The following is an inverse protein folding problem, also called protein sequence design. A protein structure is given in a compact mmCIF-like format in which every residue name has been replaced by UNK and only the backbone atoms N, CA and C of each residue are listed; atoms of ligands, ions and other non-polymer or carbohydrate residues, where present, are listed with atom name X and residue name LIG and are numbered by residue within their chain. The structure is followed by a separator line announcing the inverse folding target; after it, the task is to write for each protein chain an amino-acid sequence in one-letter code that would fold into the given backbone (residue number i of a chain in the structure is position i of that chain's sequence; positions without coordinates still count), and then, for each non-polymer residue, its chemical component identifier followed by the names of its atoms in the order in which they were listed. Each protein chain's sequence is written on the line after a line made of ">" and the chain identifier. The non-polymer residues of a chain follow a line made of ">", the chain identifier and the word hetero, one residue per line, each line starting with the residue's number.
data_IF_144149658281
#
_entry.id   IF_144149658281
#
_cell.length_a   1.000
_cell.length_b   1.000
_cell.length_c   1.000
_cell.angle_alpha   90.00
_cell.angle_beta   90.00
_cell.angle_gamma   90.00
#
_symmetry.space_group_name_H-M   'P 1'
#
loop_
_entity.id
_entity.type
_entity.pdbx_description
1 polymer ?
#
# COMPACT_ATOMS: atom_id res chain seq x y z
N UNK A 1 0.03 -4.55 20.07
CA UNK A 1 -0.91 -4.56 19.12
C UNK A 1 -0.15 -4.05 17.87
N UNK A 2 0.22 -4.56 17.05
CA UNK A 2 1.13 -3.78 16.14
C UNK A 2 0.15 -3.34 15.07
N UNK A 3 -0.63 -2.20 15.28
CA UNK A 3 -1.70 -1.20 14.82
C UNK A 3 -1.23 -1.80 12.91
N UNK A 4 -0.33 -1.97 12.21
CA UNK A 4 0.35 -1.98 11.05
C UNK A 4 -0.17 -3.43 10.17
N UNK A 5 -0.65 -4.21 10.53
CA UNK A 5 -1.53 -5.48 9.92
C UNK A 5 -2.99 -5.47 10.06
N UNK A 6 -3.44 -4.30 10.81
CA UNK A 6 -4.63 -3.49 11.36
C UNK A 6 -4.63 -3.01 9.90
N UNK A 7 -4.26 -2.37 9.72
CA UNK A 7 -4.86 -1.09 8.59
C UNK A 7 -4.57 -1.79 7.31
N UNK A 8 -3.59 -2.64 6.98
CA UNK A 8 -3.25 -2.99 5.65
C UNK A 8 -4.23 -4.17 5.81
N UNK A 9 -4.86 -5.02 6.88
CA UNK A 9 -6.27 -5.65 6.73
C UNK A 9 -6.98 -4.78 6.34
N UNK A 10 -7.65 -3.74 7.21
CA UNK A 10 -8.77 -3.05 6.69
C UNK A 10 -8.66 -2.34 5.46
N UNK A 11 -7.66 -2.13 5.07
CA UNK A 11 -7.45 -1.77 3.47
C UNK A 11 -7.71 -2.62 2.46
N UNK A 12 -7.38 -3.93 2.06
CA UNK A 12 -7.41 -5.15 2.16
C UNK A 12 -9.04 -5.35 2.27
N UNK A 13 -9.71 -5.36 3.26
CA UNK A 13 -11.15 -5.23 2.86
C UNK A 13 -12.11 -4.18 2.24
N UNK A 14 -11.76 -3.39 2.54
CA UNK A 14 -12.43 -1.95 2.17
C UNK A 14 -12.35 -2.10 -0.10
N UNK A 15 -11.06 -2.85 -0.13
CA UNK A 15 -11.10 -3.39 -1.81
C UNK A 15 -12.13 -3.91 -2.32
N UNK A 16 -13.03 -5.01 -1.85
CA UNK A 16 -13.97 -5.38 -1.97
C UNK A 16 -15.37 -4.78 -3.16
N UNK A 17 -15.58 -3.96 -2.98
CA UNK A 17 -16.74 -3.13 -3.94
C UNK A 17 -16.03 -2.67 -5.01
N UNK A 18 -16.96 -2.83 -6.16
CA UNK A 18 -16.92 -2.59 -7.49
C UNK A 18 -16.34 -0.97 -7.88
N UNK A 19 -16.58 -0.30 -7.25
CA UNK A 19 -16.14 1.00 -7.04
C UNK A 19 -14.05 1.24 -6.52
N UNK A 20 -14.04 0.57 -5.69
CA UNK A 20 -12.52 0.79 -4.82
C UNK A 20 -11.87 -0.22 -6.12
N UNK A 21 -12.20 -1.40 -6.33
CA UNK A 21 -11.34 -2.05 -7.53
C UNK A 21 -11.75 -1.23 -8.76
N UNK A 22 -12.40 -0.53 -9.23
CA UNK A 22 -12.30 0.22 -10.31
C UNK A 22 -10.50 1.75 -10.14
N UNK A 23 -10.84 1.87 -9.08
CA UNK A 23 -9.87 2.88 -8.73
C UNK A 23 -8.40 2.26 -8.62
N UNK A 24 -8.40 1.08 -7.59
CA UNK A 24 -6.99 0.00 -7.46
C UNK A 24 -6.80 -0.36 -9.33
N UNK A 25 -7.49 -0.34 -10.17
CA UNK A 25 -7.12 -0.57 -11.70
C UNK A 25 -6.58 0.60 -12.15
N UNK A 26 -6.92 1.96 -11.76
CA UNK A 26 -6.66 3.12 -11.96
C UNK A 26 -5.61 3.42 -11.70
N UNK A 27 -4.74 3.36 -10.35
CA UNK A 27 -3.52 3.31 -9.70
C UNK A 27 -2.66 2.90 -10.16
N UNK A 28 -2.62 1.72 -10.42
CA UNK A 28 -1.95 0.04 -10.85
C UNK A 28 -1.61 0.44 -12.36
N UNK A 29 -2.89 1.05 -13.60
CA UNK A 29 -2.51 1.49 -14.62
C UNK A 29 -1.26 2.62 -14.73
N UNK A 30 -1.31 3.51 -13.80
CA UNK A 30 -0.20 4.23 -13.95
C UNK A 30 1.14 3.69 -13.34
N UNK A 31 1.16 2.94 -12.40
CA UNK A 31 2.17 1.93 -11.78
C UNK A 31 2.70 1.43 -12.84
N UNK A 32 2.27 0.48 -13.84
CA UNK A 32 2.54 0.22 -14.82
C UNK A 32 3.22 0.79 -15.93
N UNK A 33 2.22 1.91 -16.49
CA UNK A 33 3.18 2.77 -17.50
C UNK A 33 4.29 3.26 -16.89
N UNK A 34 4.46 3.74 -15.62
CA UNK A 34 5.52 4.57 -15.16
C UNK A 34 6.93 3.25 -15.34
N UNK A 35 6.51 1.93 -14.69
CA UNK A 35 7.38 1.11 -14.98
C UNK A 35 7.76 0.61 -16.31
N UNK A 36 7.06 0.15 -17.01
CA UNK A 36 7.34 0.37 -18.41
C UNK A 36 7.80 1.33 -19.08
N UNK A 37 8.06 2.41 -18.57
CA UNK A 37 8.64 3.79 -19.22
C UNK A 37 10.08 3.41 -18.94
N UNK A 38 10.43 2.79 -17.67
CA UNK A 38 11.73 3.45 -17.45
C UNK A 38 12.37 1.98 -18.01
N UNK A 39 11.99 0.54 -17.18
CA UNK A 39 12.32 -0.80 -17.96
C UNK A 39 12.00 -1.39 -19.00
N UNK A 40 11.31 -0.97 -19.65
CA UNK A 40 10.47 -1.90 -21.31
C UNK A 40 9.01 -2.89 -20.76
N UNK A 41 8.41 -3.18 -21.72
CA UNK A 41 7.00 -4.07 -21.39
C UNK A 41 7.48 -5.66 -21.01
N UNK A 42 8.75 -5.92 -20.97
CA UNK A 42 9.00 -7.61 -20.64
C UNK A 42 9.54 -7.23 -19.15
N UNK A 43 8.61 -8.14 -18.43
CA UNK A 43 8.63 -8.08 -17.05
C UNK A 43 9.42 -9.02 -16.52
N UNK A 44 10.19 -10.15 -17.56
CA UNK A 44 11.57 -10.95 -17.24
C UNK A 44 12.87 -9.85 -17.35
N UNK A 45 12.98 -9.28 -17.50
CA UNK A 45 13.64 -7.95 -17.77
C UNK A 45 13.69 -6.70 -17.25
N UNK A 46 12.29 -6.58 -16.31
CA UNK A 46 11.58 -5.06 -15.86
C UNK A 46 11.44 -6.03 -14.48
N UNK A 47 12.24 -5.97 -13.31
CA UNK A 47 11.89 -5.96 -12.23
C UNK A 47 10.69 -5.25 -11.31
N UNK A 48 10.67 -4.27 -11.91
CA UNK A 48 9.41 -2.96 -11.40
C UNK A 48 8.39 -3.14 -11.54
N UNK A 49 8.27 -3.65 -13.02
CA UNK A 49 7.63 -3.94 -13.96
C UNK A 49 6.18 -5.56 -13.06
N UNK A 50 7.69 -6.27 -12.76
CA UNK A 50 7.33 -7.67 -12.34
C UNK A 50 6.34 -7.26 -10.92
N UNK A 51 7.36 -6.47 -10.24
CA UNK A 51 6.12 -5.74 -9.54
C UNK A 51 4.68 -5.35 -8.99
N UNK A 52 4.88 -5.15 -9.75
CA UNK A 52 3.35 -4.04 -10.07
C UNK A 52 2.47 -5.03 -10.81
N UNK A 53 2.81 -6.12 -11.63
CA UNK A 53 2.00 -7.43 -12.17
C UNK A 53 1.59 -7.80 -10.34
N UNK A 54 2.72 -8.57 -9.65
CA UNK A 54 2.77 -8.88 -8.72
C UNK A 54 1.05 -8.56 -7.91
N UNK A 55 1.42 -7.03 -7.73
CA UNK A 55 0.36 -6.33 -6.93
C UNK A 55 -1.02 -6.35 -7.75
N UNK A 56 -1.08 -6.12 -8.73
CA UNK A 56 -2.16 -6.36 -9.95
C UNK A 56 -2.52 -7.60 -9.66
N UNK A 57 -2.31 -8.69 -9.46
CA UNK A 57 -2.62 -10.29 -9.24
C UNK A 57 -3.21 -10.22 -7.58
N UNK A 58 -2.68 -9.88 -6.78
CA UNK A 58 -3.14 -9.72 -5.41
C UNK A 58 -4.13 -8.79 -5.22
N UNK A 59 -4.12 -7.95 -6.01
CA UNK A 59 -5.84 -7.23 -6.20
C UNK A 59 -6.81 -7.99 -6.90
N UNK A 60 -6.91 -9.62 -6.88
CA UNK A 60 -7.63 -10.12 -8.38
C UNK A 60 -7.75 -9.35 -9.73
N UNK A 61 -6.84 -8.72 -9.99
CA UNK A 61 -7.27 -7.91 -11.40
C UNK A 61 -6.91 -9.29 -12.29
N UNK A 62 -8.06 -9.69 -13.36
CA UNK A 62 -7.54 -10.48 -14.36
C UNK A 62 -6.48 -9.98 -15.42
N UNK A 63 -5.66 -11.19 -15.64
CA UNK A 63 -4.49 -11.41 -16.48
C UNK A 63 -5.32 -10.61 -17.41
N UNK A 64 -5.91 -10.74 -18.29
CA UNK A 64 -6.39 -10.25 -19.42
C UNK A 64 -6.45 -8.92 -19.58
N UNK A 65 -6.57 -8.04 -18.27
CA UNK A 65 -7.07 -6.35 -17.88
C UNK A 65 -5.86 -5.94 -17.53
N UNK A 66 -4.44 -6.72 -16.72
CA UNK A 66 -3.37 -6.37 -16.72
C UNK A 66 -2.49 -6.58 -18.31
N UNK A 67 -2.67 -7.55 -19.25
CA UNK A 67 -1.82 -8.01 -20.39
C UNK A 67 -2.52 -6.48 -21.36
N UNK A 68 -4.21 -5.92 -21.14
CA UNK A 68 -4.35 -5.21 -22.11
C UNK A 68 -4.00 -3.75 -21.18
N UNK A 69 -3.75 -3.59 -20.19
CA UNK A 69 -2.72 -2.56 -19.47
C UNK A 69 -1.10 -1.91 -20.42
N UNK A 70 -0.42 -3.07 -19.96
CA UNK A 70 0.42 -3.30 -20.31
C UNK A 70 0.90 -2.96 -22.15
N UNK A 71 0.17 -3.66 -22.87
CA UNK A 71 0.10 -3.41 -24.31
C UNK A 71 -0.03 -2.08 -24.14
N UNK A 72 -1.21 -1.26 -23.82
CA UNK A 72 -1.53 0.33 -23.95
C UNK A 72 -0.45 1.37 -23.69
N UNK A 73 0.46 0.61 -22.13
CA UNK A 73 1.12 1.30 -21.79
C UNK A 73 2.31 1.46 -22.71
N UNK A 74 2.80 0.43 -23.51
CA UNK A 74 4.14 0.06 -24.40
C UNK A 74 3.39 0.94 -25.75
N UNK A 75 2.66 1.11 -25.63
CA UNK A 75 1.98 1.75 -27.55
C UNK A 75 2.42 3.09 -27.22
N UNK A 76 2.35 3.54 -28.60
CA UNK A 76 3.24 5.72 -28.99
C UNK A 76 2.65 6.17 -28.26
N UNK A 77 0.93 5.98 -27.73
CA UNK A 77 -0.09 6.89 -27.53
C UNK A 77 0.26 7.21 -25.90
N UNK A 78 0.88 6.74 -25.51
CA UNK A 78 1.30 6.67 -23.97
C UNK A 78 1.98 8.10 -23.40
N UNK A 79 1.62 9.60 -24.03
CA UNK A 79 1.99 10.51 -24.06
C UNK A 79 1.89 11.37 -22.68
N UNK A 80 1.04 10.53 -21.30
CA UNK A 80 1.35 11.27 -20.42
C UNK A 80 2.22 10.66 -19.51
N UNK A 81 3.02 11.81 -19.10
CA UNK A 81 4.10 11.60 -18.43
C UNK A 81 4.14 11.81 -16.78
N UNK A 82 3.80 10.38 -15.78
CA UNK A 82 3.60 10.38 -14.80
C UNK A 82 5.08 11.03 -13.48
N UNK A 83 4.71 11.59 -12.57
CA UNK A 83 5.66 12.21 -11.86
C UNK A 83 5.37 11.49 -10.87
N UNK A 84 6.01 11.00 -9.83
CA UNK A 84 6.29 10.66 -8.37
C UNK A 84 6.65 11.54 -7.30
N UNK A 85 5.74 11.44 -6.29
CA UNK A 85 6.20 12.90 -5.20
C UNK A 85 5.43 11.78 -4.00
N UNK A 86 6.18 12.28 -3.20
CA UNK A 86 5.50 12.03 -1.71
C UNK A 86 5.41 13.18 -0.60
N UNK A 87 4.74 13.43 0.07
CA UNK A 87 3.95 14.49 0.38
C UNK A 87 4.07 13.90 2.12
N UNK A 88 4.25 14.89 2.90
CA UNK A 88 4.20 14.20 4.45
C UNK A 88 3.73 15.85 5.22
N UNK A 89 3.00 15.32 6.50
CA UNK A 89 2.10 16.11 7.14
C UNK A 89 1.82 15.60 8.13
N UNK A 90 1.00 16.24 9.20
CA UNK A 90 0.09 15.70 10.30
C UNK A 90 -0.91 15.79 10.41
N UNK A 91 -1.67 15.19 10.58
CA UNK A 91 -3.04 14.39 10.89
C UNK A 91 -4.04 15.21 12.46
N UNK A 92 -5.20 15.44 12.29
CA UNK A 92 -5.39 15.54 13.86
C UNK A 92 -4.55 15.21 14.91
N UNK A 93 -4.80 15.53 15.81
CA UNK A 93 -3.88 15.38 17.44
C UNK A 93 -2.42 14.65 16.66
N UNK A 94 -1.56 15.26 15.80
CA UNK A 94 -0.44 14.99 15.54
C UNK A 94 -0.28 13.65 14.92
N UNK A 95 -1.08 13.29 14.47
CA UNK A 95 -0.74 11.86 13.65
C UNK A 95 0.21 11.95 11.82
N UNK A 96 1.25 11.49 12.34
CA UNK A 96 2.32 11.41 11.04
C UNK A 96 1.50 11.19 9.92
N UNK A 97 1.38 11.46 9.17
CA UNK A 97 1.11 11.04 7.63
C UNK A 97 1.60 11.12 6.24
N UNK A 98 2.25 9.66 5.28
CA UNK A 98 2.97 10.21 4.42
C UNK A 98 1.79 9.84 3.37
N UNK A 99 1.91 10.00 2.35
CA UNK A 99 1.14 10.46 1.08
C UNK A 99 1.69 10.34 -0.20
N UNK A 100 2.30 9.43 -1.01
CA UNK A 100 3.03 8.57 -2.19
C UNK A 100 1.29 9.21 -3.12
N UNK A 101 2.11 10.12 -4.26
CA UNK A 101 1.43 10.29 -5.21
C UNK A 101 1.60 10.08 -7.12
N UNK A 102 1.31 10.06 -7.20
CA UNK A 102 1.48 9.35 -9.12
C UNK A 102 0.85 10.34 -9.95
N UNK A 103 1.64 11.46 -10.51
CA UNK A 103 0.45 12.61 -10.94
C UNK A 103 0.94 13.06 -12.51
N UNK A 104 0.12 13.26 -13.51
CA UNK A 104 0.59 13.64 -14.47
C UNK A 104 0.66 15.64 -14.44
N UNK A 105 0.33 16.20 -13.05
CA UNK A 105 0.03 17.48 -12.75
C UNK A 105 0.08 17.70 -11.19
N UNK A 106 1.75 18.08 -11.16
CA UNK A 106 2.10 17.95 -10.08
C UNK A 106 1.50 19.48 -8.87
N UNK A 107 1.50 20.16 -9.33
CA UNK A 107 0.50 21.28 -8.83
C UNK A 107 -0.76 21.21 -8.32
N UNK A 108 -1.89 20.52 -9.32
CA UNK A 108 -3.06 19.98 -8.88
C UNK A 108 -2.86 19.52 -7.43
N UNK A 109 -2.45 18.00 -7.97
CA UNK A 109 -2.27 17.19 -6.94
C UNK A 109 -1.55 17.92 -5.40
N UNK A 110 -0.42 18.89 -5.54
CA UNK A 110 0.06 19.47 -4.61
C UNK A 110 -1.10 20.04 -3.82
N UNK A 111 -1.99 21.17 -4.64
CA UNK A 111 -2.83 21.51 -3.99
C UNK A 111 -3.91 20.82 -3.53
N UNK A 112 -4.54 19.43 -3.99
CA UNK A 112 -5.53 19.22 -3.24
C UNK A 112 -4.74 18.10 -2.06
N UNK A 113 -3.67 18.05 -1.79
CA UNK A 113 -3.57 17.42 -0.83
C UNK A 113 -3.09 18.03 0.36
N UNK A 114 -3.20 19.61 0.18
CA UNK A 114 -3.06 20.24 0.58
C UNK A 114 -4.37 20.86 1.12
N UNK A 115 -5.47 20.98 0.55
CA UNK A 115 -6.81 21.07 0.93
C UNK A 115 -7.11 20.07 1.75
N UNK A 116 -6.74 18.82 1.46
CA UNK A 116 -7.32 17.46 2.52
C UNK A 116 -6.73 18.04 4.07
N UNK A 117 -4.92 18.17 4.02
CA UNK A 117 -4.80 18.39 5.33
C UNK A 117 -5.30 19.67 6.21
N UNK A 118 -5.68 20.52 5.46
CA UNK A 118 -6.07 21.69 6.27
C UNK A 118 -7.35 21.73 6.91
N UNK A 119 -8.40 20.46 5.74
CA UNK A 119 -9.81 20.91 5.61
C UNK A 119 -10.08 19.90 7.18
N UNK A 120 -9.14 18.95 7.44
CA UNK A 120 -9.33 18.29 8.34
C UNK A 120 -8.56 18.10 9.58
N UNK A 121 -8.60 19.47 9.57
CA UNK A 121 -7.77 19.93 10.75
C UNK A 121 -6.07 19.38 11.09
N UNK A 122 -5.23 19.05 10.14
CA UNK A 122 -4.29 18.79 9.93
C UNK A 122 -3.29 19.74 9.58
N UNK A 123 -2.02 19.53 9.17
CA UNK A 123 -1.07 20.26 8.15
C UNK A 123 0.15 19.55 7.68
N UNK A 124 0.09 19.94 6.33
CA UNK A 124 0.96 19.86 5.53
C UNK A 124 2.40 20.34 5.56
N UNK A 125 3.20 19.52 6.01
CA UNK A 125 4.63 19.39 6.31
C UNK A 125 5.65 20.15 5.37
N UNK A 126 7.13 20.03 5.54
CA UNK A 126 8.14 19.97 4.45
C UNK A 126 8.29 18.49 4.16
N UNK A 127 9.23 18.31 3.23
CA UNK A 127 10.05 16.75 3.38
C UNK A 127 11.00 16.30 4.71
N UNK A 128 10.67 15.35 5.04
CA UNK A 128 11.31 15.09 6.37
C UNK A 128 11.06 15.00 7.21
N UNK A 129 9.32 15.65 7.30
CA UNK A 129 8.96 16.57 8.57
C UNK A 129 8.45 15.09 9.44
N UNK A 130 8.24 13.99 9.04
CA UNK A 130 7.43 12.98 9.26
C UNK A 130 7.72 11.44 9.67
N UNK A 131 8.49 11.46 8.28
CA UNK A 131 9.61 10.32 7.50
C UNK A 131 10.54 9.66 8.47
N UNK A 132 11.09 10.32 9.31
CA UNK A 132 12.02 9.57 10.50
C UNK A 132 11.53 9.23 11.15
N UNK A 133 9.91 8.93 11.01
CA UNK A 133 8.79 8.51 12.74
C UNK A 133 8.57 6.87 11.76
N UNK A 134 9.29 6.66 10.76
CA UNK A 134 8.86 5.66 9.65
C UNK A 134 9.71 4.45 9.16
N UNK A 135 9.69 2.96 9.29
CA UNK A 135 10.81 2.35 8.42
C UNK A 135 10.52 1.80 7.33
N UNK A 136 10.63 1.77 6.39
CA UNK A 136 10.69 1.38 4.74
C UNK A 136 11.05 0.00 4.15
N UNK A 137 10.20 -0.62 4.25
CA UNK A 137 10.53 -2.26 4.40
C UNK A 137 9.74 -2.95 3.65
N UNK A 138 9.94 -3.96 2.77
CA UNK A 138 9.31 -4.73 2.23
C UNK A 138 8.06 -5.17 3.11
N UNK A 139 6.63 -5.76 3.09
CA UNK A 139 5.56 -6.49 3.68
C UNK A 139 4.89 -7.49 2.79
N UNK A 140 5.23 -8.24 3.08
CA UNK A 140 4.48 -9.41 2.75
C UNK A 140 2.97 -9.92 3.95
N UNK A 141 1.68 -9.90 3.74
CA UNK A 141 0.75 -10.46 4.26
C UNK A 141 0.30 -11.69 3.69
N UNK A 142 0.08 -12.81 4.55
CA UNK A 142 -0.37 -14.18 4.69
C UNK A 142 -1.41 -14.58 5.57
N UNK A 143 -2.66 -14.42 4.98
CA UNK A 143 -3.45 -15.21 5.60
C UNK A 143 -3.63 -16.42 6.16
N UNK A 144 -4.40 -16.41 7.15
CA UNK A 144 -3.98 -17.50 8.70
C UNK A 144 -4.38 -18.61 8.10
N UNK A 145 -5.64 -18.65 7.63
CA UNK A 145 -7.00 -19.32 6.78
C UNK A 145 -6.68 -19.07 5.17
N UNK A 146 -6.73 -19.92 4.32
CA UNK A 146 -7.10 -19.86 2.86
C UNK A 146 -8.33 -19.86 2.74
N UNK A 147 -8.56 -19.55 1.21
CA UNK A 147 -10.41 -19.57 0.93
C UNK A 147 -11.31 -20.59 1.04
N UNK A 148 -10.45 -22.14 1.07
CA UNK A 148 -10.74 -23.19 1.86
C UNK A 148 -10.72 -23.55 3.12
N UNK A 149 -10.40 -22.75 4.07
CA UNK A 149 -10.70 -22.77 5.34
C UNK A 149 -9.59 -23.83 5.82
N UNK A 150 -8.19 -23.99 4.51
CA UNK A 150 -7.04 -24.42 5.71
C UNK A 150 -6.37 -23.52 5.97
N UNK A 151 -5.86 -24.21 7.26
CA UNK A 151 -5.14 -23.13 7.96
C UNK A 151 -3.36 -23.43 7.76
N UNK A 152 -2.68 -22.14 7.67
CA UNK A 152 -1.38 -22.00 7.50
C UNK A 152 -0.20 -22.31 8.95
N UNK A 153 0.12 -22.97 8.50
CA UNK A 153 1.22 -23.56 9.55
C UNK A 153 2.37 -22.66 9.51
N UNK A 154 2.34 -21.78 11.15
CA UNK A 154 2.84 -20.75 11.63
C UNK A 154 4.41 -21.64 11.53
N UNK A 155 4.78 -22.20 11.80
CA UNK A 155 6.36 -22.96 11.91
C UNK A 155 6.90 -23.26 10.80
N UNK A 156 6.24 -23.84 10.00
CA UNK A 156 6.44 -23.87 8.38
C UNK A 156 6.70 -22.92 7.95
N UNK A 157 5.92 -21.62 7.57
CA UNK A 157 5.80 -20.58 7.10
C UNK A 157 6.76 -20.10 7.45
N UNK A 158 7.18 -19.46 8.52
CA UNK A 158 8.14 -18.62 9.52
C UNK A 158 9.43 -19.44 9.11
N UNK A 159 9.89 -20.35 8.81
CA UNK A 159 10.95 -21.47 8.10
C UNK A 159 11.11 -20.75 6.56
N UNK A 160 10.18 -21.56 6.23
CA UNK A 160 10.15 -20.88 4.53
C UNK A 160 10.85 -19.17 4.44
N UNK A 161 10.05 -18.06 5.03
CA UNK A 161 10.23 -16.59 5.00
C UNK A 161 11.54 -16.35 5.28
N UNK A 162 12.01 -17.24 6.55
CA UNK A 162 13.41 -16.76 7.11
C UNK A 162 14.58 -17.39 5.91
N UNK A 163 14.52 -18.64 5.46
CA UNK A 163 15.33 -19.13 4.99
C UNK A 163 15.39 -18.51 3.42
N UNK A 164 14.09 -17.59 2.99
CA UNK A 164 14.21 -16.86 1.75
C UNK A 164 14.64 -15.42 2.25
N UNK A 165 14.95 -15.26 3.35
CA UNK A 165 15.81 -14.35 3.26
C UNK A 165 14.53 -12.78 3.97
N UNK A 166 13.62 -13.40 4.71
CA UNK A 166 12.98 -12.23 5.12
C UNK A 166 13.80 -11.86 6.79
N UNK A 167 13.77 -10.42 7.18
CA UNK A 167 14.19 -9.83 8.42
C UNK A 167 13.62 -10.39 9.79
N UNK A 168 12.19 -10.39 9.44
CA UNK A 168 11.42 -10.81 10.42
C UNK A 168 9.77 -11.33 9.66
N UNK A 169 9.23 -11.98 11.23
CA UNK A 169 7.94 -12.52 11.17
C UNK A 169 7.10 -12.48 12.44
N UNK A 170 5.81 -11.50 11.81
CA UNK A 170 5.38 -11.29 12.91
C UNK A 170 3.71 -11.72 12.75
N UNK A 171 3.06 -12.25 14.13
CA UNK A 171 2.13 -13.35 14.58
C UNK A 171 1.04 -12.75 15.44
N UNK A 172 1.49 -11.35 15.80
CA UNK A 172 0.16 -10.56 16.72
C UNK A 172 -0.58 -10.18 16.17
N UNK A 173 -1.07 -10.22 14.48
CA UNK A 173 -2.57 -10.47 14.10
C UNK A 173 -3.22 -11.65 14.04
N UNK A 174 -4.55 -12.01 14.26
CA UNK A 174 -5.13 -12.62 14.57
C UNK A 174 -5.38 -13.36 13.37
N UNK A 175 -5.54 -12.87 12.24
CA UNK A 175 -6.31 -13.25 10.48
C UNK A 175 -4.83 -12.92 9.64
N UNK A 176 -3.70 -13.02 10.05
CA UNK A 176 -2.59 -12.55 8.95
C UNK A 176 -1.32 -12.82 9.93
N UNK A 177 -0.46 -13.48 8.99
CA UNK A 177 1.09 -13.32 8.99
C UNK A 177 1.83 -12.38 8.47
N UNK A 178 2.43 -11.73 9.46
CA UNK A 178 3.45 -10.14 8.60
C UNK A 178 4.28 -10.68 8.59
N UNK A 179 5.32 -10.60 7.03
CA UNK A 179 6.83 -11.03 6.85
C UNK A 179 7.74 -9.64 6.38
N UNK A 180 8.33 -9.49 6.86
CA UNK A 180 9.28 -7.94 6.67
C UNK A 180 10.48 -8.37 6.07
N UNK A 181 11.03 -7.95 4.79
CA UNK A 181 12.32 -8.03 4.38
C UNK A 181 12.83 -6.54 4.37
N UNK A 182 14.12 -6.26 3.86
CA UNK A 182 14.80 -5.07 3.34
C UNK A 182 14.21 -5.31 2.39
N UNK A 183 13.84 -3.89 1.46
CA UNK A 183 13.18 -3.14 0.40
C UNK A 183 14.07 -3.34 -0.40
N UNK A 184 15.29 -4.57 -0.75
CA UNK A 184 15.72 -4.80 -1.81
C UNK A 184 15.52 -6.42 -2.36
N UNK A 185 14.87 -6.86 -1.03
CA UNK A 185 15.06 -8.65 -0.88
C UNK A 185 13.42 -8.79 -1.06
N UNK A 186 12.35 -8.12 -1.37
CA UNK A 186 11.02 -8.18 -1.02
C UNK A 186 10.44 -8.81 -2.67
N UNK A 187 11.32 -9.04 -3.21
CA UNK A 187 10.75 -9.51 -4.72
C UNK A 187 11.48 -11.13 -4.64
N UNK A 188 13.04 -11.33 -4.41
CA UNK A 188 13.11 -12.63 -4.02
C UNK A 188 12.65 -13.45 -2.86
N UNK A 189 12.11 -13.09 -1.73
CA UNK A 189 11.31 -13.28 -0.50
C UNK A 189 9.76 -13.63 -0.95
N UNK A 190 9.52 -12.84 -1.71
CA UNK A 190 7.84 -13.48 -2.22
C UNK A 190 7.86 -14.03 -3.58
N UNK A 191 9.03 -14.10 -3.77
CA UNK A 191 8.85 -15.32 -5.67
C UNK A 191 9.60 -16.73 -4.66
N UNK A 192 10.49 -16.57 -3.53
CA UNK A 192 10.61 -17.86 -2.70
C UNK A 192 9.15 -18.43 -2.17
N UNK A 193 8.42 -17.77 -1.40
CA UNK A 193 6.79 -17.94 -0.67
C UNK A 193 5.99 -18.52 -1.76
N UNK A 194 5.97 -17.46 -3.38
CA UNK A 194 4.86 -18.27 -4.00
C UNK A 194 5.43 -19.62 -4.61
N UNK A 195 6.50 -19.54 -4.96
CA UNK A 195 7.18 -21.57 -5.28
C UNK A 195 7.16 -22.22 -4.23
N UNK A 196 6.63 -21.75 -3.39
CA UNK A 196 6.64 -23.03 -1.87
C UNK A 196 5.11 -22.73 -1.69
N UNK A 197 4.27 -22.31 -2.53
CA UNK A 197 2.78 -22.54 -2.38
C UNK A 197 1.83 -21.45 -1.87
N UNK A 198 2.58 -20.46 -1.19
CA UNK A 198 1.71 -19.41 -0.54
C UNK A 198 1.30 -18.41 -1.30
N UNK A 199 0.05 -18.51 -0.56
CA UNK A 199 -0.66 -16.95 -1.47
C UNK A 199 -0.48 -15.78 -0.65
N UNK A 200 -0.55 -14.57 -0.80
CA UNK A 200 -0.55 -14.09 -0.16
C UNK A 200 -1.51 -12.34 -0.56
N UNK A 201 -1.83 -11.83 0.17
CA UNK A 201 -3.15 -10.40 -0.14
C UNK A 201 -2.39 -9.15 -0.44
N UNK A 202 -0.86 -9.04 0.31
CA UNK A 202 -0.38 -7.80 0.43
C UNK A 202 1.01 -8.52 0.24
N UNK A 203 1.82 -7.79 -1.25
CA UNK A 203 3.22 -8.35 -0.98
C UNK A 203 4.08 -6.96 -1.56
N UNK A 204 4.15 -5.60 -0.73
CA UNK A 204 4.52 -4.65 -1.23
C UNK A 204 5.01 -3.50 -0.31
N UNK A 205 6.36 -2.68 -1.20
CA UNK A 205 6.69 -1.62 0.05
C UNK A 205 6.02 -0.78 0.91
N UNK A 206 6.56 -0.78 2.08
CA UNK A 206 5.23 -0.14 2.89
C UNK A 206 6.43 1.10 3.72
N UNK A 207 5.68 2.09 4.43
CA UNK A 207 5.96 3.29 5.13
C UNK A 207 5.37 2.54 6.55
N UNK A 208 6.22 1.78 7.74
CA UNK A 208 5.85 1.52 8.95
C UNK A 208 6.47 2.02 10.08
N UNK A 209 5.54 2.53 11.09
CA UNK A 209 5.54 3.70 11.50
C UNK A 209 6.35 3.00 13.02
N UNK A 210 7.12 3.55 13.15
CA UNK A 210 7.92 2.97 14.78
C UNK A 210 7.39 3.26 16.12
N UNK A 211 6.23 4.05 15.91
CA UNK A 211 5.16 4.84 17.18
C UNK A 211 3.91 5.09 16.49
N UNK A 212 2.70 4.55 17.32
CA UNK A 212 1.65 5.08 16.82
C UNK A 212 1.02 5.74 17.80
N UNK A 213 -0.17 6.60 18.05
CA UNK A 213 -0.78 7.83 18.43
C UNK A 213 -2.22 7.25 17.98
N UNK A 214 -2.54 7.24 19.76
CA UNK A 214 -4.34 6.94 19.43
C UNK A 214 -4.91 8.10 19.64
N UNK A 215 -6.28 7.93 18.68
CA UNK A 215 -7.10 8.91 19.36
C UNK A 215 -8.51 8.96 20.02
N UNK A 216 -8.33 9.88 20.61
CA UNK A 216 -9.91 9.28 22.07
C UNK A 216 -11.07 10.00 21.73
N UNK A 217 -11.20 11.27 21.29
CA UNK A 217 -11.48 12.30 20.79
C UNK A 217 -12.90 11.88 19.66
N UNK A 218 -14.34 11.71 19.53
CA UNK A 218 -14.71 11.82 18.16
C UNK A 218 -14.48 12.75 16.75
N UNK A 219 -14.68 14.13 17.39
CA UNK A 219 -13.88 15.05 16.30
C UNK A 219 -12.94 14.65 15.19
N UNK A 220 -11.50 14.09 16.72
CA UNK A 220 -10.42 14.00 15.52
C UNK A 220 -10.55 12.78 15.07
N UNK A 221 -11.42 11.30 15.78
CA UNK A 221 -11.81 10.06 15.17
C UNK A 221 -12.04 10.26 13.49
N UNK A 222 -13.24 11.17 13.48
CA UNK A 222 -14.08 11.39 12.19
C UNK A 222 -12.96 12.25 10.82
N UNK A 223 -12.71 13.27 12.01
CA UNK A 223 -11.35 13.85 11.05
C UNK A 223 -10.39 12.92 10.04
N UNK A 224 -9.85 12.59 11.16
CA UNK A 224 -8.28 11.60 10.70
C UNK A 224 -9.03 10.52 10.00
N UNK A 225 -10.38 9.94 9.80
CA UNK A 225 -11.18 8.89 9.08
C UNK A 225 -11.78 9.70 7.53
N UNK A 226 -12.13 10.81 7.35
CA UNK A 226 -12.35 11.56 6.25
C UNK A 226 -11.08 12.32 5.03
N UNK A 227 -10.30 12.35 6.14
CA UNK A 227 -8.97 12.77 5.62
C UNK A 227 -8.46 11.89 5.31
N UNK A 228 -7.94 10.51 4.96
CA UNK A 228 -8.12 9.52 4.33
C UNK A 228 -9.22 9.17 3.90
N UNK A 229 -9.93 8.44 3.82
CA UNK A 229 -10.84 8.50 2.52
C UNK A 229 -10.77 9.62 1.33
N UNK A 230 -10.40 10.95 1.62
CA UNK A 230 -10.23 12.13 0.69
C UNK A 230 -8.83 11.58 -0.20
N UNK A 231 -7.64 11.28 0.35
CA UNK A 231 -6.45 11.13 -0.06
C UNK A 231 -6.71 9.66 -0.89
N UNK A 232 -7.71 8.59 0.03
CA UNK A 232 -8.29 7.04 -1.04
C UNK A 232 -8.56 7.20 -2.40
N UNK A 233 -9.40 8.08 -2.36
CA UNK A 233 -10.32 8.90 -3.38
C UNK A 233 -9.70 9.30 -4.56
N UNK A 234 -8.94 9.95 -4.24
CA UNK A 234 -7.67 11.06 -5.40
C UNK A 234 -7.27 9.92 -6.21
N UNK A 235 -7.44 10.25 -7.30
CA UNK A 235 -6.66 8.78 -8.59
C UNK A 235 -5.16 9.44 -8.43
N UNK A 236 -4.46 10.25 -8.30
CA UNK A 236 -3.60 10.94 -8.06
C UNK A 236 -2.76 10.32 -6.75
N UNK A 237 -3.17 9.97 -5.67
CA UNK A 237 -2.58 9.44 -4.29
C UNK A 237 -2.59 8.05 -4.57
N UNK A 238 -1.21 7.13 -4.49
CA UNK A 238 -0.94 5.48 -4.26
C UNK A 238 -1.33 5.07 -3.26
N UNK A 239 -0.12 5.56 -2.49
CA UNK A 239 -0.50 4.99 -1.25
C UNK A 239 -0.56 6.11 0.06
N UNK A 240 -1.36 6.06 1.16
CA UNK A 240 -1.43 6.97 2.45
C UNK A 240 -0.80 6.16 3.68
N UNK A 241 0.29 6.14 4.12
CA UNK A 241 0.73 5.53 5.23
C UNK A 241 0.99 6.64 6.68
N UNK A 242 0.10 5.89 8.21
CA UNK A 242 0.17 6.71 8.88
C UNK A 242 0.06 6.23 10.45
N UNK A 243 0.59 6.09 11.04
CA UNK A 243 1.32 6.05 12.35
C UNK A 243 -0.08 5.87 13.32
N UNK A 244 -1.66 6.13 13.06
CA UNK A 244 -3.03 6.08 13.89
C UNK A 244 -3.17 4.85 14.18
N UNK A 245 -3.30 4.69 15.65
CA UNK A 245 -3.50 3.60 15.95
C UNK A 245 -4.80 2.91 16.23
N UNK A 246 -5.79 3.81 15.97
CA UNK A 246 -7.35 3.11 16.40
C UNK A 246 -7.98 3.36 15.39
N UNK A 247 -7.85 2.91 14.17
CA UNK A 247 -8.89 3.39 12.99
C UNK A 247 -9.97 2.99 12.59
N UNK A 248 -10.24 1.22 13.60
CA UNK A 248 -11.47 0.67 14.02
C UNK A 248 -12.24 2.02 14.33
N UNK A 249 -12.02 2.14 15.86
CA UNK A 249 -12.98 3.19 16.46
C UNK A 249 -13.50 4.48 15.81
N UNK A 250 -13.65 4.62 14.59
CA UNK A 250 -14.08 5.44 13.55
C UNK A 250 -15.22 4.94 12.49
N UNK A 251 -14.76 3.43 12.55
CA UNK A 251 -16.01 2.80 11.56
C UNK A 251 -17.38 3.32 11.39
N UNK A 252 -17.77 3.56 12.60
CA UNK A 252 -19.46 3.62 13.01
C UNK A 252 -19.51 5.09 12.62
N UNK A 253 -18.38 5.91 12.81
CA UNK A 253 -18.53 7.42 12.92
C UNK A 253 -18.73 8.18 11.29
N UNK A 254 -18.51 7.96 10.09
CA UNK A 254 -18.59 7.71 8.98
C UNK A 254 -19.46 7.88 7.61
#
# INVERSE_FOLDING_TARGET
>A
MSGHSKWSTIKCKKEKTDNARAKVFTKIGRELAVAIREGGPDPDNNSKLKDVIAKAKAANIPNDNIERAIKKAAGEDSSKEYIENVYEGYGPNGIAVIVETLTDNKNRTAGDVRHYFDKYGGNLGQSGCVSFMFERCGVILIDREDEDENVVDEDTLMEAALEAGAEDFLTEDDTVFEIRTAVPDLGAVRDSLEAAGYKFSTAEIQYVPSTYVKLTDEESLKNMAKMIEMFEDNDDVQNVWHNWENPEDAEDLI
#
